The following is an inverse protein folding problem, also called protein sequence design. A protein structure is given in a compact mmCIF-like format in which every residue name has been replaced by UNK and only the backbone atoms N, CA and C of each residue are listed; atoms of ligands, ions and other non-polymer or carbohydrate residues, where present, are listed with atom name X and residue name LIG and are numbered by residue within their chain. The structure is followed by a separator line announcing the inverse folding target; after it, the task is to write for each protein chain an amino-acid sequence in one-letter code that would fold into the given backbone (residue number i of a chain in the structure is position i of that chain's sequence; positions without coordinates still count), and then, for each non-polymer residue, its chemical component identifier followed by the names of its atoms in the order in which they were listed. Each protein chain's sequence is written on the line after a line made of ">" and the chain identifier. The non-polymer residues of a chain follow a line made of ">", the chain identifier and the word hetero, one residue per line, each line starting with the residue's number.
data_IF_485490691861
#
_entry.id   IF_485490691861
#
_cell.length_a   1.000
_cell.length_b   1.000
_cell.length_c   1.000
_cell.angle_alpha   90.00
_cell.angle_beta   90.00
_cell.angle_gamma   90.00
#
_symmetry.space_group_name_H-M   'P 1'
#
loop_
_entity.id
_entity.type
_entity.pdbx_description
1 polymer ?
#
# COMPACT_ATOMS: atom_id res chain seq x y z
N UNK A 1 -1.68 0.64 -15.57
CA UNK A 1 -0.95 -0.81 -16.59
C UNK A 1 -1.73 -1.38 -15.33
N UNK A 2 -1.85 -1.08 -14.27
CA UNK A 2 -2.24 -1.94 -13.13
C UNK A 2 -3.34 -3.09 -13.25
N UNK A 3 -4.32 -2.32 -13.92
CA UNK A 3 -5.56 -2.77 -14.28
C UNK A 3 -5.12 -3.85 -15.20
N UNK A 4 -4.25 -3.80 -16.18
CA UNK A 4 -3.80 -5.04 -17.21
C UNK A 4 -3.25 -6.26 -16.24
N UNK A 5 -2.23 -5.81 -15.22
CA UNK A 5 -1.67 -6.56 -14.60
C UNK A 5 -2.44 -7.51 -13.57
N UNK A 6 -3.52 -6.98 -12.98
CA UNK A 6 -4.71 -7.17 -12.08
C UNK A 6 -5.60 -8.67 -13.06
N UNK A 7 -6.06 -7.79 -14.05
CA UNK A 7 -7.01 -8.81 -15.06
C UNK A 7 -6.41 -9.81 -15.94
N UNK A 8 -4.98 -10.18 -16.28
CA UNK A 8 -4.13 -10.57 -17.38
C UNK A 8 -3.60 -11.41 -16.64
N UNK A 9 -3.15 -11.44 -15.30
CA UNK A 9 -2.02 -12.53 -15.02
C UNK A 9 -2.31 -13.75 -13.60
N UNK A 10 -3.61 -13.46 -12.86
CA UNK A 10 -4.52 -14.61 -12.23
C UNK A 10 -4.78 -16.07 -12.92
N UNK A 11 -4.71 -15.71 -14.13
CA UNK A 11 -4.86 -16.77 -14.76
C UNK A 11 -3.95 -17.81 -15.63
N UNK A 12 -3.14 -18.59 -14.85
CA UNK A 12 -2.06 -19.87 -15.82
C UNK A 12 -1.25 -18.86 -16.59
N UNK A 13 0.21 -19.13 -15.99
CA UNK A 13 1.37 -19.40 -17.40
C UNK A 13 2.16 -18.55 -17.51
N UNK A 14 2.21 -16.89 -17.06
CA UNK A 14 2.89 -16.15 -17.04
C UNK A 14 3.41 -15.62 -15.85
N UNK A 15 4.97 -15.54 -15.56
CA UNK A 15 6.08 -15.17 -14.85
C UNK A 15 5.57 -13.83 -14.49
N UNK A 16 4.57 -13.85 -12.72
CA UNK A 16 4.82 -12.12 -12.20
C UNK A 16 5.94 -11.26 -12.34
N UNK A 17 7.21 -12.01 -12.22
CA UNK A 17 8.27 -10.93 -12.45
C UNK A 17 8.43 -10.60 -13.30
N UNK A 18 7.86 -10.85 -14.89
CA UNK A 18 7.61 -10.10 -15.90
C UNK A 18 7.19 -8.59 -15.95
N UNK A 19 6.43 -7.76 -15.16
CA UNK A 19 5.32 -6.89 -14.70
C UNK A 19 6.00 -6.41 -13.85
N UNK A 20 7.16 -6.73 -13.16
CA UNK A 20 7.45 -5.93 -11.69
C UNK A 20 8.11 -5.16 -11.86
N UNK A 21 8.66 -4.56 -13.17
CA UNK A 21 9.15 -3.18 -13.04
C UNK A 21 8.19 -1.85 -13.26
N UNK A 22 7.19 -2.54 -14.11
CA UNK A 22 6.11 -2.07 -14.42
C UNK A 22 4.99 -1.56 -13.57
N UNK A 23 4.67 -2.47 -12.94
CA UNK A 23 4.05 -1.88 -11.11
C UNK A 23 4.99 -0.86 -10.27
N UNK A 24 6.43 -1.68 -10.21
CA UNK A 24 7.22 -0.43 -9.19
C UNK A 24 7.08 0.94 -9.91
N UNK A 25 7.36 0.95 -11.03
CA UNK A 25 7.10 2.21 -11.68
C UNK A 25 5.69 2.80 -11.68
N UNK A 26 4.71 2.52 -11.40
CA UNK A 26 3.41 2.52 -11.32
C UNK A 26 3.07 3.48 -9.97
N UNK A 27 3.75 2.26 -9.24
CA UNK A 27 3.25 2.77 -7.49
C UNK A 27 4.60 3.81 -7.05
N UNK A 28 5.32 4.12 -8.10
CA UNK A 28 6.33 5.47 -7.84
C UNK A 28 5.44 6.46 -8.40
N UNK A 29 4.87 6.74 -9.17
CA UNK A 29 4.16 7.41 -10.20
C UNK A 29 3.23 7.86 -8.63
N UNK A 30 2.08 7.03 -8.24
CA UNK A 30 1.38 7.19 -7.57
C UNK A 30 1.35 7.81 -5.69
N UNK A 31 3.14 7.31 -5.63
CA UNK A 31 3.03 7.68 -4.51
C UNK A 31 3.47 9.11 -4.54
N UNK A 32 3.90 9.50 -5.45
CA UNK A 32 4.30 11.50 -5.96
C UNK A 32 2.91 12.24 -5.28
N UNK A 33 1.39 11.26 -6.43
CA UNK A 33 0.17 11.99 -6.26
C UNK A 33 0.04 11.63 -4.98
N UNK A 34 -0.52 11.07 -4.08
CA UNK A 34 -0.37 11.26 -2.26
C UNK A 34 -0.56 12.37 -2.30
N UNK A 35 1.00 13.37 -2.41
CA UNK A 35 0.80 14.49 -1.54
C UNK A 35 -0.04 15.65 -2.35
N UNK A 36 -0.97 15.49 -3.19
CA UNK A 36 -2.10 16.08 -3.40
C UNK A 36 -3.71 15.31 -3.86
N UNK A 37 -3.39 14.01 -3.63
CA UNK A 37 -4.45 13.31 -3.04
C UNK A 37 -4.03 12.55 -2.26
N UNK A 38 -4.27 12.66 -0.95
CA UNK A 38 -4.62 12.11 0.13
C UNK A 38 -4.79 10.82 0.26
N UNK A 39 -6.06 10.57 -0.03
CA UNK A 39 -6.81 9.66 -0.57
C UNK A 39 -6.46 8.28 -0.95
N UNK A 40 -5.44 8.47 -2.32
CA UNK A 40 -4.51 7.37 -2.29
C UNK A 40 -3.54 6.65 -1.19
N UNK A 41 -3.35 7.43 -0.43
CA UNK A 41 -2.21 6.93 0.61
C UNK A 41 -2.13 5.49 1.23
N UNK A 42 -3.53 4.92 1.49
CA UNK A 42 -4.14 3.42 1.16
C UNK A 42 -3.34 2.50 0.27
N UNK A 43 -4.25 2.86 -0.66
CA UNK A 43 -3.69 2.08 -1.75
C UNK A 43 -2.62 1.84 -2.25
N UNK A 44 -1.29 3.16 -2.30
CA UNK A 44 0.04 2.63 -2.17
C UNK A 44 0.44 1.99 -1.79
N UNK A 45 0.27 2.73 0.17
CA UNK A 45 1.23 1.88 0.89
C UNK A 45 0.64 0.06 0.92
N UNK A 46 -0.36 -0.06 0.75
CA UNK A 46 -0.94 -1.86 0.41
C UNK A 46 0.37 -2.47 -0.97
N UNK A 47 0.23 -1.56 -1.93
CA UNK A 47 0.95 -1.85 -2.90
C UNK A 47 2.37 -1.87 -2.66
N UNK A 48 2.99 -1.19 -2.15
CA UNK A 48 4.16 -1.24 -1.70
C UNK A 48 4.34 -2.42 -0.87
N UNK A 49 3.14 -2.51 0.14
CA UNK A 49 3.48 -3.49 1.07
C UNK A 49 3.82 -5.24 -0.11
N UNK A 50 2.78 -5.23 -0.84
CA UNK A 50 3.10 -6.27 -1.69
C UNK A 50 3.99 -6.52 -3.01
N UNK A 51 4.27 -5.17 -3.65
CA UNK A 51 5.43 -5.61 -4.77
C UNK A 51 6.56 -4.92 -4.22
N UNK A 52 7.08 -4.05 -3.15
CA UNK A 52 8.14 -3.80 -3.20
C UNK A 52 8.80 -4.20 -1.73
N UNK A 53 8.37 -5.23 -1.17
CA UNK A 53 8.77 -4.97 0.04
C UNK A 53 9.90 -5.62 0.12
N UNK A 54 10.96 -5.82 -1.24
CA UNK A 54 12.00 -6.48 -0.68
C UNK A 54 12.56 -5.50 -2.36
N UNK A 55 13.95 -6.07 -1.76
CA UNK A 55 15.14 -5.40 -2.62
C UNK A 55 14.94 -6.27 -4.23
N UNK A 56 15.45 -5.56 -5.28
CA UNK A 56 15.00 -6.10 -6.60
C UNK A 56 16.49 -6.84 -6.67
N UNK A 57 16.06 -8.24 -7.30
CA UNK A 57 17.04 -9.73 -6.88
C UNK A 57 17.40 -9.89 -5.67
N UNK A 58 16.92 -9.39 -4.64
CA UNK A 58 17.47 -9.99 -3.41
C UNK A 58 16.44 -10.32 -2.72
N UNK A 59 16.55 -11.10 -1.64
CA UNK A 59 15.89 -11.48 -0.84
C UNK A 59 15.24 -10.58 0.93
N UNK A 60 16.54 -9.88 1.02
CA UNK A 60 16.80 -8.37 1.96
C UNK A 60 15.59 -7.43 1.44
N UNK A 61 15.15 -6.94 2.78
CA UNK A 61 14.10 -6.33 2.95
C UNK A 61 14.19 -4.51 2.56
N UNK A 62 13.69 -4.30 1.58
CA UNK A 62 13.73 -2.58 1.41
C UNK A 62 13.11 -2.06 2.41
N UNK A 63 14.34 -1.36 3.60
CA UNK A 63 13.72 -0.77 4.65
C UNK A 63 13.01 0.44 4.90
N UNK A 64 13.69 0.89 3.25
CA UNK A 64 13.35 2.57 3.30
C UNK A 64 11.95 2.58 2.48
N UNK A 65 11.91 1.28 1.84
CA UNK A 65 10.48 1.25 1.14
C UNK A 65 9.25 0.76 2.06
N UNK A 66 9.87 0.05 3.13
CA UNK A 66 8.87 -0.28 3.93
C UNK A 66 8.22 0.66 5.20
N UNK A 67 9.54 1.16 5.63
CA UNK A 67 9.31 2.83 6.14
C UNK A 67 8.42 3.98 5.27
N UNK A 68 8.29 3.76 4.22
CA UNK A 68 7.24 5.31 3.53
C UNK A 68 6.18 3.92 3.41
N UNK A 69 6.08 2.97 3.11
CA UNK A 69 4.61 2.19 2.87
C UNK A 69 4.14 2.84 4.49
N UNK A 70 4.31 2.29 5.46
CA UNK A 70 3.89 2.45 6.64
C UNK A 70 3.40 3.71 6.97
N UNK A 71 4.39 4.96 7.06
CA UNK A 71 4.04 6.48 6.61
C UNK A 71 2.77 6.69 5.79
N UNK A 72 2.47 5.82 4.55
CA UNK A 72 1.79 5.99 3.90
C UNK A 72 0.36 4.98 4.52
N UNK A 73 0.58 4.11 5.19
CA UNK A 73 -0.76 3.69 6.10
C UNK A 73 -1.43 4.54 6.75
N UNK A 74 -0.41 4.99 7.89
CA UNK A 74 -0.24 5.73 8.74
C UNK A 74 -1.27 7.57 8.55
N UNK A 75 -0.67 7.73 7.19
CA UNK A 75 -1.24 8.94 6.30
C UNK A 75 -2.36 8.93 6.00
N UNK A 76 -2.76 7.18 6.02
CA UNK A 76 -4.24 7.48 5.37
C UNK A 76 -5.46 7.17 6.45
N UNK A 77 -4.60 6.87 7.68
CA UNK A 77 -5.72 6.98 9.27
C UNK A 77 -6.20 8.18 9.46
N UNK A 78 -4.93 9.44 9.45
CA UNK A 78 -4.75 10.78 9.74
C UNK A 78 -5.82 11.45 8.55
N UNK A 79 -6.23 11.15 7.27
CA UNK A 79 -6.71 11.62 6.30
C UNK A 79 -7.96 11.19 6.38
N UNK A 80 -8.52 9.64 6.64
CA UNK A 80 -9.77 9.24 7.32
C UNK A 80 -10.31 9.34 8.83
N UNK A 81 -9.31 10.14 9.30
CA UNK A 81 -10.13 10.14 10.51
C UNK A 81 -10.38 9.05 11.68
N UNK A 82 -9.75 7.82 11.59
CA UNK A 82 -9.62 6.80 12.14
C UNK A 82 -9.22 6.63 13.00
N UNK A 83 -8.38 7.50 13.85
CA UNK A 83 -7.63 7.71 14.85
C UNK A 83 -8.55 8.53 15.32
N UNK A 84 -9.40 9.14 15.54
CA UNK A 84 -10.96 9.96 16.23
C UNK A 84 -11.52 8.91 17.11
N UNK A 85 -11.36 9.29 18.23
CA UNK A 85 -11.96 8.32 19.88
C UNK A 85 -13.50 8.48 19.56
N UNK A 86 -14.34 9.90 18.73
CA UNK A 86 -15.08 9.99 18.86
C UNK A 86 -15.98 9.57 17.08
N UNK A 87 -15.58 8.86 16.64
CA UNK A 87 -15.82 8.12 15.68
C UNK A 87 -16.99 7.24 15.54
N UNK A 88 -18.41 7.14 15.03
CA UNK A 88 -19.36 6.49 15.29
C UNK A 88 -18.83 5.24 14.43
N UNK A 89 -19.68 3.94 15.22
CA UNK A 89 -19.02 2.46 15.00
C UNK A 89 -19.68 2.09 12.71
N UNK A 90 -20.84 3.15 12.48
CA UNK A 90 -20.74 2.82 11.10
C UNK A 90 -20.23 3.45 10.16
N UNK A 91 -19.31 4.96 10.64
CA UNK A 91 -18.80 6.00 9.79
C UNK A 91 -17.06 5.17 10.05
N UNK A 92 -16.40 4.21 11.31
CA UNK A 92 -16.16 3.45 11.34
C UNK A 92 -15.47 2.24 10.10
N UNK A 93 -16.65 1.53 10.27
CA UNK A 93 -16.66 0.53 9.39
C UNK A 93 -16.81 1.36 7.37
N UNK A 94 -17.43 1.91 7.67
CA UNK A 94 -17.66 2.41 6.18
C UNK A 94 -16.15 3.27 5.30
N UNK A 95 -15.25 3.48 6.53
CA UNK A 95 -13.80 4.22 6.12
C UNK A 95 -13.18 3.02 6.50
N UNK A 96 -13.30 1.82 6.33
CA UNK A 96 -12.60 0.43 6.58
C UNK A 96 -11.24 0.70 7.58
N UNK A 97 -11.71 1.23 9.06
CA UNK A 97 -10.75 1.78 10.12
C UNK A 97 -10.42 0.03 10.37
N UNK A 98 -10.92 -0.49 10.33
CA UNK A 98 -10.28 -2.32 11.27
C UNK A 98 -9.16 -2.62 10.10
N UNK A 99 -9.51 -2.05 8.64
CA UNK A 99 -8.52 -2.43 7.97
C UNK A 99 -7.12 -1.86 8.33
N UNK A 100 -7.13 -0.58 7.73
CA UNK A 100 -6.16 0.39 8.23
C UNK A 100 -5.34 0.46 9.15
N UNK A 101 -5.81 -0.09 10.41
CA UNK A 101 -4.65 0.14 11.50
C UNK A 101 -4.12 -1.29 11.81
N UNK A 102 -4.65 -2.40 11.16
CA UNK A 102 -3.61 -4.16 11.39
C UNK A 102 -2.56 -3.69 10.12
N UNK A 103 -2.71 -3.12 9.26
CA UNK A 103 -2.23 -2.94 8.11
C UNK A 103 -0.63 -2.01 9.00
N UNK A 104 -1.00 -0.83 9.17
CA UNK A 104 0.16 -0.10 10.55
C UNK A 104 0.64 -0.87 10.77
N UNK A 105 0.45 -1.64 11.76
CA UNK A 105 0.80 -2.30 13.13
C UNK A 105 1.85 -3.17 12.38
N UNK A 106 1.15 -3.89 11.39
CA UNK A 106 2.21 -4.64 10.83
C UNK A 106 3.44 -4.38 10.26
N UNK A 107 3.03 -3.06 9.46
CA UNK A 107 4.49 -2.83 8.61
C UNK A 107 5.58 -2.49 9.55
N UNK A 108 4.82 -1.24 11.33
CA UNK A 108 5.91 -1.02 11.75
C UNK A 108 6.28 -2.23 12.53
N UNK A 109 5.96 -3.24 13.08
CA UNK A 109 6.46 -4.22 14.22
C UNK A 109 7.71 -4.95 13.09
N UNK A 110 7.72 -4.71 11.44
CA UNK A 110 8.84 -5.09 10.54
C UNK A 110 10.12 -4.34 10.72
N UNK A 111 10.06 -3.02 11.34
CA UNK A 111 10.59 -2.01 10.91
C UNK A 111 11.86 -2.15 12.03
#
# INVERSE_FOLDING_TARGET
>A
VLRRAYFKDYGHGNQQHALMPYIRAEIAEYRQKVQSMPALALAVGMAKYHFAWYREGSSEMDEVNVADAANLLYASIKFSGCDRADLPLEAFVQRMCGARWPYVVMVYSEQ
#
